data_IF_890199197554
#
_entry.id   IF_890199197554
#
_cell.length_a   1.000
_cell.length_b   1.000
_cell.length_c   1.000
_cell.angle_alpha   90.00
_cell.angle_beta   90.00
_cell.angle_gamma   90.00
#
_symmetry.space_group_name_H-M   'P 1'
#
loop_
_entity.id
_entity.type
_entity.pdbx_description
1 polymer ?
#
# COMPACT_ATOMS: atom_id res chain seq x y z
N UNK A 1 1.19 -4.73 -2.90
CA UNK A 1 1.40 -3.52 -2.24
C UNK A 1 2.57 -2.90 -2.19
N UNK A 2 3.32 -3.28 -1.84
CA UNK A 2 4.75 -2.61 -1.79
C UNK A 2 5.03 -1.81 -3.24
N UNK A 3 5.09 -2.66 -3.94
CA UNK A 3 5.52 -2.15 -5.60
C UNK A 3 5.17 -0.90 -6.15
N UNK A 4 3.64 -0.91 -5.67
CA UNK A 4 2.60 -0.46 -5.99
C UNK A 4 2.71 1.23 -5.13
N UNK A 5 2.71 1.04 -4.03
CA UNK A 5 3.60 2.57 -3.26
C UNK A 5 4.75 3.55 -3.87
N UNK A 6 5.50 2.44 -3.83
CA UNK A 6 6.81 2.73 -4.82
C UNK A 6 6.76 3.66 -6.12
N UNK A 7 5.94 3.13 -7.36
CA UNK A 7 5.56 3.36 -8.14
C UNK A 7 4.35 5.25 -8.13
N UNK A 8 3.49 4.90 -7.41
CA UNK A 8 2.65 6.41 -6.59
C UNK A 8 3.65 7.61 -6.05
N UNK A 9 4.96 7.28 -5.17
CA UNK A 9 5.73 7.93 -4.96
C UNK A 9 6.63 8.48 -5.80
N UNK A 10 7.22 7.48 -6.71
CA UNK A 10 8.13 8.26 -7.89
C UNK A 10 7.01 8.79 -8.62
N UNK A 11 6.07 8.74 -8.84
CA UNK A 11 4.89 9.74 -9.85
C UNK A 11 5.02 11.21 -9.43
N UNK A 12 4.51 11.09 -7.77
CA UNK A 12 4.37 12.04 -7.34
C UNK A 12 5.37 13.09 -6.87
N UNK A 13 6.54 12.66 -6.99
CA UNK A 13 7.74 13.40 -7.57
C UNK A 13 8.18 13.61 -8.52
N UNK A 14 7.92 13.27 -9.57
CA UNK A 14 7.61 13.83 -10.81
C UNK A 14 6.55 15.02 -11.57
N UNK A 15 5.62 14.60 -10.55
CA UNK A 15 4.52 15.84 -10.14
C UNK A 15 5.46 16.88 -10.16
N UNK A 16 6.21 16.68 -9.07
CA UNK A 16 7.15 18.19 -8.53
C UNK A 16 7.56 18.64 -9.42
N UNK A 17 8.20 18.32 -10.27
CA UNK A 17 9.57 18.61 -11.13
C UNK A 17 8.79 18.73 -12.60
N UNK A 18 7.75 18.30 -13.28
CA UNK A 18 6.81 18.88 -14.57
C UNK A 18 6.11 19.95 -14.50
N UNK A 19 6.86 20.67 -14.92
CA UNK A 19 6.02 22.16 -15.54
C UNK A 19 5.11 21.84 -16.58
N UNK A 20 4.83 20.90 -17.39
CA UNK A 20 4.35 19.86 -18.89
C UNK A 20 3.48 19.29 -18.51
N UNK A 21 2.10 19.44 -19.30
CA UNK A 21 0.79 19.04 -18.86
C UNK A 21 0.87 17.27 -19.07
N UNK A 22 1.32 17.47 -20.57
CA UNK A 22 1.56 15.49 -20.89
C UNK A 22 2.31 14.79 -19.47
N UNK A 23 3.02 15.78 -18.82
CA UNK A 23 3.49 14.94 -17.35
C UNK A 23 3.04 14.56 -16.03
N UNK A 24 2.07 15.53 -15.88
CA UNK A 24 0.71 15.87 -15.22
C UNK A 24 -0.60 14.25 -15.55
N UNK A 25 -0.46 14.33 -16.85
CA UNK A 25 -1.54 13.18 -16.95
C UNK A 25 -1.19 12.16 -17.09
N UNK A 26 0.44 11.67 -17.47
CA UNK A 26 1.19 10.61 -17.83
C UNK A 26 1.29 9.90 -15.72
N UNK A 27 1.21 10.85 -14.93
CA UNK A 27 1.58 10.64 -13.80
C UNK A 27 -0.17 10.38 -12.78
N UNK A 28 -0.75 11.17 -13.49
CA UNK A 28 -2.36 11.03 -13.19
C UNK A 28 -2.80 9.47 -13.22
N UNK A 29 -2.57 9.06 -14.85
CA UNK A 29 -2.67 7.68 -15.24
C UNK A 29 -2.09 6.70 -14.09
N UNK A 30 -0.74 6.54 -14.37
CA UNK A 30 0.00 5.93 -12.95
C UNK A 30 -0.60 5.86 -11.62
N UNK A 31 -0.67 6.74 -10.80
CA UNK A 31 -1.76 7.13 -9.98
C UNK A 31 -2.91 6.50 -9.78
N UNK A 32 -3.79 6.87 -10.53
CA UNK A 32 -5.18 5.68 -10.47
C UNK A 32 -5.07 4.44 -10.91
N UNK A 33 -3.72 4.16 -11.75
CA UNK A 33 -3.54 2.41 -11.92
C UNK A 33 -3.11 1.47 -10.83
N UNK A 34 -2.32 2.47 -10.22
CA UNK A 34 -1.75 1.94 -8.90
C UNK A 34 -2.66 1.83 -7.78
N UNK A 35 -3.67 2.95 -7.45
CA UNK A 35 -4.86 3.13 -6.54
C UNK A 35 -5.42 2.02 -6.56
N UNK A 36 -6.35 1.34 -7.83
CA UNK A 36 -6.84 0.45 -8.44
C UNK A 36 -6.42 -0.93 -7.86
N UNK A 37 -5.06 -1.02 -8.48
CA UNK A 37 -4.59 -1.99 -7.69
C UNK A 37 -4.42 -2.60 -6.64
N UNK A 38 -4.18 -1.04 -5.83
CA UNK A 38 -4.03 -1.59 -4.02
C UNK A 38 -5.38 -1.48 -3.64
N UNK A 39 -6.87 -0.68 -4.34
CA UNK A 39 -7.69 -0.76 -3.41
C UNK A 39 -8.59 -2.73 -3.81
N UNK A 40 -7.49 -3.38 -4.77
CA UNK A 40 -8.54 -5.05 -5.16
C UNK A 40 -7.22 -5.90 -4.16
N UNK A 41 -6.06 -5.57 -4.01
CA UNK A 41 -5.49 -6.31 -3.19
C UNK A 41 -5.59 -6.23 -1.64
N UNK A 42 -6.32 -4.69 -1.18
CA UNK A 42 -6.96 -4.42 0.04
C UNK A 42 -8.13 -5.36 0.19
N UNK A 43 -9.00 -5.98 -0.57
CA UNK A 43 -10.18 -6.59 -0.41
C UNK A 43 -9.43 -7.75 0.17
N UNK A 44 -8.25 -8.81 -1.20
CA UNK A 44 -8.27 -9.93 -0.81
C UNK A 44 -7.55 -10.00 0.57
N UNK A 45 -6.53 -9.14 0.85
CA UNK A 45 -6.55 -9.02 2.12
C UNK A 45 -7.25 -9.19 3.36
N UNK A 46 -8.26 -8.55 3.42
CA UNK A 46 -8.97 -8.50 4.34
C UNK A 46 -10.21 -10.08 4.66
N UNK A 47 -10.57 -10.43 3.03
CA UNK A 47 -10.74 -11.85 2.98
C UNK A 47 -9.97 -12.89 3.72
N UNK A 48 -8.65 -12.78 3.55
CA UNK A 48 -7.78 -14.04 4.03
C UNK A 48 -7.57 -13.46 5.66
N UNK A 49 -7.68 -12.65 6.38
CA UNK A 49 -7.51 -12.21 7.40
C UNK A 49 -8.19 -12.65 8.41
N UNK A 50 -9.86 -11.89 7.94
CA UNK A 50 -11.29 -12.09 8.91
C UNK A 50 -11.98 -13.09 8.61
N UNK A 51 -11.74 -13.97 6.75
CA UNK A 51 -12.97 -14.56 7.05
C UNK A 51 -14.35 -13.85 5.77
N UNK A 52 -14.98 -14.30 5.72
CA UNK A 52 -16.20 -13.87 4.56
C UNK A 52 -17.27 -13.21 5.93
N UNK A 53 -17.31 -13.94 7.07
CA UNK A 53 -18.30 -13.81 8.20
C UNK A 53 -18.29 -12.29 8.48
N UNK A 54 -16.76 -11.47 8.71
CA UNK A 54 -16.45 -9.96 9.66
C UNK A 54 -15.93 -8.77 8.48
N UNK A 55 -15.90 -9.44 6.96
CA UNK A 55 -15.53 -8.76 5.57
C UNK A 55 -16.36 -7.33 5.91
N UNK A 56 -17.85 -7.38 5.82
CA UNK A 56 -18.43 -6.26 5.82
C UNK A 56 -18.30 -4.86 7.07
N UNK A 57 -18.33 -5.58 8.19
CA UNK A 57 -17.78 -5.35 9.23
C UNK A 57 -16.49 -4.27 9.31
N UNK A 58 -15.41 -4.69 8.80
CA UNK A 58 -14.04 -4.25 8.77
C UNK A 58 -13.88 -3.27 7.86
N UNK A 59 -14.93 -3.64 6.95
CA UNK A 59 -14.80 -2.76 4.91
C UNK A 59 -15.48 -1.41 5.81
N UNK A 60 -16.69 -1.25 5.99
CA UNK A 60 -17.54 -0.60 7.11
C UNK A 60 -16.41 0.36 8.04
N UNK A 61 -15.77 0.22 9.27
CA UNK A 61 -15.39 0.32 9.87
C UNK A 61 -13.48 1.45 8.99
N UNK A 62 -13.18 0.33 8.35
CA UNK A 62 -12.40 1.20 7.02
C UNK A 62 -12.62 2.75 6.17
N UNK A 63 -14.08 2.14 5.64
CA UNK A 63 -14.59 3.58 5.21
C UNK A 63 -15.21 4.42 5.95
N UNK A 64 -15.65 4.70 7.49
CA UNK A 64 -15.50 5.19 8.60
C UNK A 64 -14.00 6.26 8.84
N UNK A 65 -13.49 5.53 8.99
CA UNK A 65 -11.86 5.89 9.29
C UNK A 65 -11.46 6.97 8.16
N UNK A 66 -11.45 6.30 6.96
CA UNK A 66 -11.30 7.12 5.75
C UNK A 66 -12.28 8.79 5.55
N UNK A 67 -13.38 8.16 5.64
CA UNK A 67 -14.41 9.54 5.82
C UNK A 67 -14.26 10.52 6.80
N UNK A 68 -13.57 10.17 7.96
CA UNK A 68 -13.11 10.90 9.16
C UNK A 68 -11.78 11.63 8.80
N UNK A 69 -10.60 10.34 8.36
CA UNK A 69 -9.49 11.36 7.61
C UNK A 69 -9.58 11.79 6.35
N UNK A 70 -10.64 12.17 5.41
CA UNK A 70 -11.43 12.61 4.43
C UNK A 70 -11.53 14.54 4.67
N UNK A 71 -12.24 14.66 5.83
CA UNK A 71 -12.58 15.85 6.02
C UNK A 71 -11.44 16.84 6.44
N UNK A 72 -10.56 16.78 7.24
CA UNK A 72 -9.23 17.64 7.10
C UNK A 72 -8.38 17.85 5.67
N UNK A 73 -8.34 17.19 4.66
CA UNK A 73 -7.99 17.02 3.46
C UNK A 73 -8.06 17.99 3.01
N UNK A 74 -9.74 18.44 2.75
CA UNK A 74 -10.32 20.07 2.17
C UNK A 74 -9.59 21.59 2.79
N UNK A 75 -10.03 21.19 3.83
CA UNK A 75 -9.28 22.12 4.59
C UNK A 75 -8.23 22.75 4.84
N UNK A 76 -7.35 21.27 4.62
CA UNK A 76 -5.64 21.69 4.61
C UNK A 76 -5.33 22.21 2.93
N UNK A 77 -6.05 21.67 2.24
CA UNK A 77 -5.89 22.54 0.61
C UNK A 77 -6.59 23.67 0.68
N UNK A 78 -7.59 24.51 0.97
CA UNK A 78 -8.37 25.34 1.24
C UNK A 78 -7.45 26.50 2.31
N UNK A 79 -6.76 25.68 3.12
CA UNK A 79 -5.63 26.83 3.77
C UNK A 79 -4.83 27.38 2.88
N UNK A 80 -3.81 26.06 2.76
CA UNK A 80 -3.11 26.81 1.70
C UNK A 80 -3.09 27.20 0.29
N UNK A 81 -4.22 26.98 -0.20
CA UNK A 81 -4.78 27.64 -1.46
C UNK A 81 -5.14 29.04 -0.77
N UNK A 82 -5.12 29.71 0.06
CA UNK A 82 -5.85 30.80 0.71
C UNK A 82 -4.73 31.58 1.02
N UNK A 83 -3.18 30.64 1.23
CA UNK A 83 -2.30 31.65 1.66
C UNK A 83 -1.15 31.66 0.50
N UNK A 84 -1.40 30.62 -0.37
CA UNK A 84 0.29 30.21 -1.11
C UNK A 84 0.89 30.80 -2.29
N UNK A 85 1.13 31.52 -2.55
CA UNK A 85 2.31 31.30 -3.91
C UNK A 85 3.65 30.40 -3.95
N UNK A 86 3.22 29.04 -3.34
CA UNK A 86 3.44 27.75 -3.61
C UNK A 86 3.26 26.87 -2.84
N UNK A 87 2.94 26.10 -3.67
CA UNK A 87 2.19 24.83 -3.73
C UNK A 87 3.23 23.71 -3.64
N UNK A 88 4.58 24.07 -3.51
CA UNK A 88 5.82 22.93 -3.14
C UNK A 88 5.67 22.63 -1.75
N UNK A 89 5.11 22.96 -0.86
CA UNK A 89 4.99 22.49 0.67
C UNK A 89 3.95 21.54 0.78
N UNK A 90 3.19 21.65 0.16
CA UNK A 90 1.62 20.47 0.12
C UNK A 90 1.96 19.25 -0.57
N UNK A 91 3.04 19.12 -1.57
CA UNK A 91 3.00 18.47 -2.42
C UNK A 91 4.59 17.40 -1.97
N UNK A 92 5.08 18.08 -1.01
CA UNK A 92 6.34 17.14 -0.31
C UNK A 92 6.17 16.85 0.92
N UNK A 93 4.69 16.76 1.48
CA UNK A 93 4.34 16.68 2.85
C UNK A 93 3.29 14.98 2.31
N UNK A 94 2.43 15.54 1.39
CA UNK A 94 2.23 14.72 0.67
C UNK A 94 2.76 13.29 -0.15
N UNK A 95 3.77 13.85 -0.26
CA UNK A 95 5.00 12.92 -0.76
C UNK A 95 5.78 11.94 0.51
N UNK A 96 6.18 12.76 1.49
CA UNK A 96 6.81 12.20 2.83
C UNK A 96 5.77 11.28 3.63
N UNK A 97 3.96 11.31 3.65
CA UNK A 97 3.34 10.45 4.15
C UNK A 97 3.36 9.26 3.00
N UNK A 98 3.65 9.14 1.73
CA UNK A 98 3.56 8.45 1.10
C UNK A 98 4.65 7.11 1.29
N UNK A 99 6.22 7.89 1.56
CA UNK A 99 6.82 7.33 1.44
C UNK A 99 7.02 6.37 3.36
N UNK A 100 6.72 7.29 3.94
CA UNK A 100 6.22 6.72 5.17
C UNK A 100 5.67 5.14 5.30
N UNK A 101 4.11 5.08 4.42
CA UNK A 101 3.11 4.33 4.23
C UNK A 101 4.02 3.36 3.26
N UNK A 102 4.61 3.79 2.47
CA UNK A 102 5.49 2.44 1.47
C UNK A 102 6.62 1.78 2.52
N UNK A 103 7.19 2.35 3.45
CA UNK A 103 8.26 1.71 4.51
C UNK A 103 7.28 0.74 5.29
N UNK A 104 6.47 0.97 6.01
CA UNK A 104 4.95 0.20 6.32
C UNK A 104 4.48 -0.32 5.50
N UNK A 105 4.43 -0.89 4.37
CA UNK A 105 4.18 -1.78 3.36
C UNK A 105 5.20 -2.66 2.92
N UNK A 106 6.55 -1.66 3.32
CA UNK A 106 7.92 -2.88 2.71
C UNK A 106 8.01 -3.61 4.12
N UNK A 107 7.82 -3.06 5.41
CA UNK A 107 8.17 -4.02 6.50
C UNK A 107 7.22 -5.25 6.45
N UNK A 108 6.06 -4.82 6.21
CA UNK A 108 4.94 -5.73 6.11
C UNK A 108 4.99 -7.41 5.16
N UNK A 109 5.66 -6.89 4.17
CA UNK A 109 6.18 -7.30 3.18
C UNK A 109 7.42 -8.57 3.19
N UNK A 110 8.60 -7.46 3.93
CA UNK A 110 9.13 -8.16 4.58
C UNK A 110 9.20 -9.04 5.87
N UNK A 111 8.28 -9.17 6.28
CA UNK A 111 8.01 -9.85 7.70
C UNK A 111 7.13 -11.29 6.63
N UNK A 112 6.17 -11.05 5.81
CA UNK A 112 5.50 -12.35 4.96
C UNK A 112 6.28 -13.22 4.20
N UNK A 113 7.24 -12.22 3.62
CA UNK A 113 8.43 -13.37 3.31
C UNK A 113 9.10 -13.95 3.84
N UNK A 114 9.91 -13.32 5.16
CA UNK A 114 10.61 -14.31 6.35
C UNK A 114 9.76 -15.69 6.87
N UNK A 115 8.38 -15.16 7.20
CA UNK A 115 7.42 -16.29 7.61
C UNK A 115 7.18 -17.13 6.14
N UNK A 116 6.94 -16.86 5.32
CA UNK A 116 7.14 -18.10 3.95
C UNK A 116 8.68 -18.62 4.07
N UNK A 117 9.85 -18.00 4.74
CA UNK A 117 10.86 -18.85 3.90
C UNK A 117 10.89 -20.33 5.74
N UNK A 118 10.58 -19.40 6.43
CA UNK A 118 10.30 -20.30 7.69
C UNK A 118 9.67 -21.58 7.61
N UNK A 119 8.67 -21.69 6.67
CA UNK A 119 7.32 -22.15 6.47
C UNK A 119 7.74 -23.37 5.59
N UNK A 120 8.70 -22.87 4.29
CA UNK A 120 9.65 -23.61 3.63
C UNK A 120 10.59 -24.40 4.01
N UNK A 121 11.14 -24.19 4.93
CA UNK A 121 12.27 -24.62 5.46
C UNK A 121 11.93 -25.68 6.80
N UNK A 122 10.84 -25.72 7.24
CA UNK A 122 9.98 -26.49 8.03
C UNK A 122 9.17 -27.44 7.23
N UNK A 123 8.88 -27.55 6.39
CA UNK A 123 7.92 -28.62 5.31
C UNK A 123 9.21 -29.06 4.96
N UNK A 124 10.13 -28.67 4.55
CA UNK A 124 11.55 -29.57 3.70
C UNK A 124 12.24 -30.64 4.87
N UNK A 125 12.24 -29.99 6.09
CA UNK A 125 12.32 -30.97 7.72
C UNK A 125 11.51 -32.00 7.38
N UNK A 126 9.82 -31.85 7.31
CA UNK A 126 9.18 -32.85 7.40
C UNK A 126 8.85 -34.00 6.52
N UNK A 127 9.35 -33.43 4.81
CA UNK A 127 9.25 -34.04 4.09
C UNK A 127 10.51 -34.89 3.86
N UNK A 128 12.07 -34.81 4.40
CA UNK A 128 13.05 -35.24 4.88
C UNK A 128 12.61 -36.76 5.52
N UNK A 129 12.07 -36.26 7.07
CA UNK A 129 11.46 -37.04 8.02
C UNK A 129 11.34 -38.70 7.38
N UNK A 130 9.64 -37.89 6.75
CA UNK A 130 8.54 -38.44 5.86
C UNK A 130 9.22 -39.87 5.34
N UNK A 131 9.93 -39.48 4.53
CA UNK A 131 11.16 -40.04 3.41
C UNK A 131 11.76 -41.58 4.03
N UNK A 132 12.29 -41.34 5.60
CA UNK A 132 13.77 -41.81 6.15
C UNK A 132 12.52 -42.98 6.61
N UNK A 133 11.39 -43.15 7.48
CA UNK A 133 10.38 -43.49 7.67
C UNK A 133 9.74 -44.66 6.92
N UNK A 134 9.87 -44.36 5.86
CA UNK A 134 9.24 -45.38 4.36
C UNK A 134 10.08 -46.19 4.34
N UNK A 135 11.17 -45.47 4.54
CA UNK A 135 12.59 -46.95 3.90
C UNK A 135 12.80 -47.88 4.93
N UNK A 136 12.37 -48.02 5.93
CA UNK A 136 12.49 -48.49 7.29
C UNK A 136 11.42 -49.33 7.41
N UNK A 137 10.43 -49.06 6.87
CA UNK A 137 9.45 -50.65 6.62
C UNK A 137 9.28 -51.16 5.46
#
# INVERSE_FOLDING_TARGET
MAVGFLLASLSLLALTRGKSIVLLGAASLLFGLTGGSIMILFSVLIVEYFGLKKLPMAIGIHCLVNGLSALPRPLIIGYYRDRGSSYAGMYLMLAAVSLTTSLLWAIECFMKWRAEKVTMCANEKESSVNKKTASEA
#
